data_IF_348005880318
#
_entry.id   IF_348005880318
#
_cell.length_a   1.000
_cell.length_b   1.000
_cell.length_c   1.000
_cell.angle_alpha   90.00
_cell.angle_beta   90.00
_cell.angle_gamma   90.00
#
_symmetry.space_group_name_H-M   'P 1'
#
loop_
_entity.id
_entity.type
_entity.pdbx_description
1 polymer ?
#
# COMPACT_ATOMS: atom_id res chain seq x y z
N UNK A 1 -10.71 -1.65 13.10
CA UNK A 1 -10.86 0.07 13.14
C UNK A 1 -10.60 0.16 11.58
N UNK A 2 -9.90 -0.07 10.71
CA UNK A 2 -9.57 0.47 9.15
C UNK A 2 -11.40 0.49 8.83
N UNK A 3 -11.79 -1.23 8.97
CA UNK A 3 -13.47 -0.98 8.05
C UNK A 3 -14.44 0.17 8.39
N UNK A 4 -14.68 0.25 9.74
CA UNK A 4 -15.28 1.23 10.39
C UNK A 4 -14.82 2.88 10.00
N UNK A 5 -13.61 3.04 10.34
CA UNK A 5 -13.19 4.44 9.79
C UNK A 5 -13.49 4.51 8.34
N UNK A 6 -13.36 3.28 7.10
CA UNK A 6 -14.20 3.62 6.10
C UNK A 6 -15.83 3.95 5.93
N UNK A 7 -16.57 3.42 6.49
CA UNK A 7 -17.85 3.40 6.32
C UNK A 7 -18.12 4.71 7.63
N UNK A 8 -17.66 5.17 8.54
CA UNK A 8 -18.12 6.72 8.68
C UNK A 8 -17.77 7.63 8.12
N UNK A 9 -16.24 7.63 6.91
CA UNK A 9 -15.64 8.29 6.44
C UNK A 9 -17.06 8.37 5.12
N UNK A 10 -17.55 7.51 4.66
CA UNK A 10 -18.02 7.58 3.40
C UNK A 10 -19.64 7.57 3.90
N UNK A 11 -20.29 7.89 5.05
CA UNK A 11 -21.49 9.00 5.58
C UNK A 11 -20.88 9.99 5.35
N UNK A 12 -20.22 10.08 6.10
CA UNK A 12 -19.73 12.13 6.33
C UNK A 12 -19.59 12.51 5.57
N UNK A 13 -18.58 12.40 4.14
CA UNK A 13 -18.16 12.94 3.03
C UNK A 13 -19.47 12.82 1.95
N UNK A 14 -19.63 11.64 1.95
CA UNK A 14 -20.45 11.37 0.46
C UNK A 14 -21.80 10.93 0.39
N UNK A 15 -22.22 10.49 1.98
CA UNK A 15 -23.72 10.86 2.43
C UNK A 15 -24.04 8.99 1.55
N UNK A 16 -23.26 8.17 1.78
CA UNK A 16 -23.10 7.34 1.18
C UNK A 16 -23.09 5.57 2.56
N UNK A 17 -24.15 5.17 2.35
CA UNK A 17 -24.05 4.19 3.62
C UNK A 17 -23.26 2.71 2.92
N UNK A 18 -22.22 2.77 3.57
CA UNK A 18 -21.98 1.08 3.26
C UNK A 18 -21.63 0.13 4.30
N UNK A 19 -22.55 -1.03 4.02
CA UNK A 19 -22.69 -2.21 4.85
C UNK A 19 -22.09 -3.46 4.23
N UNK A 20 -22.04 -4.36 5.11
CA UNK A 20 -21.54 -5.60 4.90
C UNK A 20 -20.04 -6.02 5.61
N UNK A 21 -19.58 -7.18 4.97
CA UNK A 21 -17.80 -7.76 5.17
C UNK A 21 -18.53 -8.66 3.48
N UNK A 22 -17.25 -8.65 2.42
CA UNK A 22 -17.14 -7.09 2.23
C UNK A 22 -17.99 -5.91 1.94
N UNK A 23 -17.31 -5.04 1.97
CA UNK A 23 -18.25 -3.64 1.79
C UNK A 23 -18.40 -3.76 0.37
N UNK A 24 -19.40 -3.44 -0.20
CA UNK A 24 -19.90 -3.04 -2.11
C UNK A 24 -20.54 -1.83 -1.92
N UNK A 25 -20.23 -1.61 -3.23
CA UNK A 25 -20.29 0.28 -3.54
C UNK A 25 -20.93 -0.45 -4.83
N UNK A 26 -21.99 0.26 -5.23
CA UNK A 26 -22.49 0.25 -6.59
C UNK A 26 -22.33 1.38 -7.33
N UNK A 27 -22.21 1.95 -8.49
CA UNK A 27 -21.69 3.23 -8.98
C UNK A 27 -22.38 3.48 -10.44
N UNK A 28 -23.20 4.35 -11.04
CA UNK A 28 -23.47 4.25 -12.54
C UNK A 28 -22.24 3.29 -13.53
N UNK A 29 -21.16 3.17 -12.86
CA UNK A 29 -19.66 2.67 -13.84
C UNK A 29 -19.73 1.06 -13.51
N UNK A 30 -20.43 0.30 -12.50
CA UNK A 30 -20.28 -1.03 -11.84
C UNK A 30 -20.68 -0.81 -10.43
N UNK A 31 -20.07 -2.04 -10.05
CA UNK A 31 -19.49 -2.54 -8.99
C UNK A 31 -18.37 -2.69 -8.27
N UNK A 32 -18.16 -2.15 -7.12
CA UNK A 32 -16.76 -2.17 -6.27
C UNK A 32 -16.80 -2.94 -5.17
N UNK A 33 -15.99 -3.75 -4.83
CA UNK A 33 -16.10 -4.69 -3.62
C UNK A 33 -14.90 -4.32 -2.76
N UNK A 34 -14.68 -4.28 -1.50
CA UNK A 34 -13.28 -3.63 -0.81
C UNK A 34 -13.70 -5.10 0.48
N UNK A 35 -12.46 -5.95 -0.02
CA UNK A 35 -12.40 -6.97 0.96
C UNK A 35 -11.29 -6.38 2.29
N UNK A 36 -11.31 -6.74 3.64
CA UNK A 36 -9.97 -6.30 4.37
C UNK A 36 -10.36 -7.76 4.58
N UNK A 37 -8.61 -8.22 4.91
CA UNK A 37 -7.91 -9.51 4.63
C UNK A 37 -7.23 -8.99 5.84
N UNK A 38 -6.83 -10.28 6.56
CA UNK A 38 -5.73 -10.35 7.86
C UNK A 38 -4.31 -10.76 6.91
N UNK A 39 -3.68 -10.46 8.02
CA UNK A 39 -1.79 -10.19 7.18
C UNK A 39 -1.41 -11.67 6.46
N UNK A 40 -2.59 -12.78 7.01
CA UNK A 40 -2.73 -14.01 6.59
C UNK A 40 -2.29 -14.55 5.06
N UNK A 41 -1.22 -14.75 4.28
CA UNK A 41 -0.86 -14.97 3.29
C UNK A 41 -1.54 -15.49 2.62
N UNK A 42 -2.36 -16.88 2.98
CA UNK A 42 -3.13 -17.87 2.12
C UNK A 42 -4.29 -17.62 2.07
N UNK A 43 -5.19 -16.61 2.78
CA UNK A 43 -6.39 -16.24 2.64
C UNK A 43 -6.38 -14.86 1.40
N UNK A 44 -5.36 -14.53 0.72
CA UNK A 44 -5.61 -13.47 0.48
C UNK A 44 -5.35 -14.05 -1.27
N UNK A 45 -4.59 -15.37 -1.85
CA UNK A 45 -4.11 -15.48 -2.91
C UNK A 45 -5.60 -15.68 -3.81
N UNK A 46 -6.46 -15.59 -3.36
CA UNK A 46 -7.48 -15.80 -4.32
C UNK A 46 -7.96 -14.69 -4.97
N UNK A 47 -7.90 -13.44 -4.49
CA UNK A 47 -7.79 -11.90 -4.83
C UNK A 47 -7.26 -10.87 -6.23
N UNK A 48 -7.95 -10.74 -6.39
CA UNK A 48 -7.05 -9.72 -7.57
C UNK A 48 -7.75 -8.61 -7.88
N UNK A 49 -7.17 -7.50 -7.76
CA UNK A 49 -7.59 -6.12 -7.42
C UNK A 49 -6.35 -5.11 -7.29
N UNK A 50 -6.81 -3.83 -7.00
CA UNK A 50 -5.99 -3.19 -6.22
C UNK A 50 -5.63 -3.16 -4.40
N UNK A 51 -4.83 -3.31 -4.41
CA UNK A 51 -4.12 -3.66 -3.28
C UNK A 51 -3.65 -2.72 -2.02
N UNK A 52 -3.68 -2.75 -1.33
CA UNK A 52 -3.63 -1.75 0.24
C UNK A 52 -3.17 -2.54 0.95
N UNK A 53 -1.98 -1.80 1.53
CA UNK A 53 -1.22 -2.46 2.94
C UNK A 53 -0.98 -1.46 3.55
N UNK A 54 -1.83 -1.39 4.92
CA UNK A 54 -1.04 -0.71 6.10
C UNK A 54 -0.25 -1.26 6.68
N UNK A 55 -0.24 -0.31 7.65
CA UNK A 55 1.31 -0.57 8.47
C UNK A 55 2.59 -1.06 8.04
N UNK A 56 2.88 -1.26 6.48
CA UNK A 56 3.25 -2.33 6.10
C UNK A 56 5.20 -2.31 7.06
N UNK A 57 5.57 -1.43 7.58
CA UNK A 57 6.62 -1.72 7.85
C UNK A 57 6.38 -2.33 10.04
N UNK A 58 5.26 -2.98 9.92
CA UNK A 58 4.82 -3.61 11.73
C UNK A 58 4.76 -4.65 11.24
N UNK A 59 4.26 -5.25 9.79
CA UNK A 59 3.80 -6.73 9.83
C UNK A 59 5.21 -7.86 9.72
N UNK A 60 4.97 -8.53 10.20
CA UNK A 60 6.01 -10.00 10.71
C UNK A 60 5.41 -10.57 9.47
N UNK A 61 6.39 -11.09 8.87
CA UNK A 61 6.70 -11.77 7.67
C UNK A 61 5.82 -11.42 6.44
N UNK A 62 6.92 -9.67 5.87
CA UNK A 62 6.11 -9.09 5.36
C UNK A 62 6.56 -9.26 3.87
N UNK A 63 7.84 -10.25 3.69
CA UNK A 63 7.82 -10.79 2.37
C UNK A 63 7.26 -11.40 1.46
N UNK A 64 6.30 -12.80 2.85
CA UNK A 64 5.07 -13.45 1.91
C UNK A 64 4.49 -12.65 1.87
N UNK A 65 3.69 -11.80 2.05
CA UNK A 65 2.37 -11.09 2.31
C UNK A 65 2.79 -10.11 0.83
N UNK A 66 4.25 -9.55 0.68
CA UNK A 66 4.23 -8.75 0.00
C UNK A 66 4.22 -9.19 -1.68
N UNK A 67 4.94 -10.79 -1.66
CA UNK A 67 5.16 -11.40 -2.46
C UNK A 67 3.64 -12.28 -3.26
N UNK A 68 2.55 -12.23 -2.05
CA UNK A 68 1.04 -12.53 -2.83
C UNK A 68 0.19 -11.16 -3.22
N UNK A 69 0.53 -10.25 -2.69
CA UNK A 69 0.10 -8.75 -2.31
C UNK A 69 0.44 -8.60 -4.07
N UNK A 70 2.06 -8.65 -4.60
CA UNK A 70 2.26 -8.44 -5.92
C UNK A 70 1.50 -9.04 -6.70
N UNK A 71 1.18 -10.81 -7.01
CA UNK A 71 0.40 -11.93 -7.39
C UNK A 71 -0.96 -10.88 -7.86
N UNK A 72 -1.59 -10.76 -6.44
CA UNK A 72 -3.16 -10.17 -6.89
C UNK A 72 -3.10 -8.74 -7.75
N UNK A 73 -1.99 -8.39 -7.57
CA UNK A 73 -1.87 -6.63 -8.41
C UNK A 73 -0.89 -6.91 -9.57
N UNK A 74 -0.89 -8.09 -10.18
CA UNK A 74 0.21 -8.55 -11.29
C UNK A 74 -0.44 -8.25 -12.23
N UNK A 75 -1.63 -7.31 -12.82
CA UNK A 75 -2.46 -6.88 -13.88
C UNK A 75 -1.92 -5.63 -13.93
N UNK A 76 -1.68 -4.56 -15.22
CA UNK A 76 -0.87 -3.16 -15.16
C UNK A 76 -1.94 -2.65 -14.85
N UNK A 77 -3.39 -2.78 -15.06
CA UNK A 77 -4.22 -1.81 -14.23
C UNK A 77 -4.53 -1.72 -12.98
N UNK A 78 -3.98 -2.66 -11.83
CA UNK A 78 -4.22 -2.65 -10.74
C UNK A 78 -2.75 -2.40 -10.30
N UNK A 79 -2.88 -1.60 -8.82
CA UNK A 79 -2.17 -0.58 -8.06
C UNK A 79 -1.24 -1.16 -6.84
N UNK A 80 -0.52 -1.23 -6.28
CA UNK A 80 0.12 -1.98 -5.21
C UNK A 80 0.12 0.02 -4.19
N UNK A 81 -0.81 -0.03 -3.01
CA UNK A 81 -0.37 1.03 -2.17
C UNK A 81 0.11 0.62 -0.89
N UNK A 82 1.36 1.29 -0.08
CA UNK A 82 1.83 0.71 1.17
C UNK A 82 2.11 2.14 1.70
N UNK A 83 1.46 2.08 3.19
CA UNK A 83 1.66 2.79 3.66
C UNK A 83 2.13 2.66 4.98
N UNK A 84 2.48 3.48 5.81
CA UNK A 84 3.06 3.29 7.44
C UNK A 84 3.69 4.14 8.38
N UNK A 85 4.12 4.07 9.37
CA UNK A 85 4.48 4.90 10.10
C UNK A 85 6.34 3.82 10.33
N UNK A 86 7.11 4.68 9.97
CA UNK A 86 8.40 4.42 10.34
C UNK A 86 8.37 3.48 11.26
N UNK A 87 9.58 2.26 11.07
CA UNK A 87 10.29 0.97 11.80
C UNK A 87 11.36 0.85 11.90
N UNK A 88 11.84 -0.48 12.54
CA UNK A 88 13.35 -0.51 12.54
C UNK A 88 13.94 -0.90 11.28
N UNK A 89 15.10 -0.06 11.01
CA UNK A 89 15.80 -0.40 9.47
C UNK A 89 16.31 -2.03 9.64
N UNK A 90 15.89 -2.88 10.84
CA UNK A 90 16.07 -4.40 10.16
C UNK A 90 14.55 -5.52 10.03
N UNK A 91 13.71 -4.45 9.57
CA UNK A 91 12.60 -4.78 9.10
C UNK A 91 12.99 -5.26 7.54
N UNK A 92 11.97 -6.39 7.17
CA UNK A 92 12.12 -6.79 6.10
C UNK A 92 11.69 -5.78 4.78
N UNK A 93 10.69 -4.59 4.85
CA UNK A 93 10.21 -4.05 3.93
C UNK A 93 11.37 -2.57 3.87
N UNK A 94 12.74 -2.23 4.53
CA UNK A 94 12.85 -1.62 4.69
C UNK A 94 14.27 -1.75 3.31
N UNK A 95 14.61 -2.79 2.50
CA UNK A 95 14.91 -3.01 1.31
C UNK A 95 14.41 -2.41 0.47
N UNK A 96 13.06 -2.66 0.62
CA UNK A 96 11.91 -2.19 -0.73
C UNK A 96 11.76 -0.32 -0.48
N UNK A 97 11.62 0.33 0.53
CA UNK A 97 11.43 1.33 0.72
C UNK A 97 12.90 2.08 0.24
N UNK A 98 14.25 1.84 0.53
CA UNK A 98 15.27 2.48 0.29
C UNK A 98 15.74 2.13 -0.88
N UNK A 99 14.97 1.20 -1.77
CA UNK A 99 15.37 0.62 -3.20
C UNK A 99 16.48 -0.34 -3.34
N UNK A 100 16.88 -0.75 -2.58
CA UNK A 100 18.19 -1.21 -2.50
C UNK A 100 17.55 -3.13 -2.51
N UNK A 101 16.46 -3.64 -2.63
CA UNK A 101 15.88 -4.98 -3.50
C UNK A 101 16.09 -4.59 -4.84
N UNK A 102 15.86 -3.42 -5.37
CA UNK A 102 15.75 -2.81 -6.39
C UNK A 102 16.96 -2.83 -7.18
N UNK A 103 18.24 -2.19 -6.35
CA UNK A 103 19.54 -2.28 -6.54
C UNK A 103 20.10 -3.45 -7.11
N UNK A 104 19.88 -4.77 -5.67
CA UNK A 104 20.29 -5.62 -5.53
C UNK A 104 20.23 -6.51 -7.16
N UNK A 105 18.65 -6.55 -7.64
CA UNK A 105 17.98 -7.02 -8.47
C UNK A 105 18.58 -6.99 -9.56
N UNK A 106 18.94 -5.57 -10.31
CA UNK A 106 19.25 -4.97 -11.58
C UNK A 106 20.99 -4.64 -11.30
N UNK A 107 21.96 -5.25 -10.86
CA UNK A 107 23.06 -4.54 -10.50
C UNK A 107 23.88 -4.26 -11.56
N UNK A 108 23.62 -3.95 -12.95
CA UNK A 108 23.66 -3.08 -14.07
C UNK A 108 22.81 -1.76 -14.15
N UNK A 109 22.06 -1.47 -13.29
CA UNK A 109 21.52 -0.38 -13.30
C UNK A 109 21.01 0.43 -11.78
N UNK A 110 22.38 0.88 -10.97
CA UNK A 110 22.48 1.45 -10.38
C UNK A 110 22.16 3.05 -10.51
N UNK A 111 20.46 2.79 -9.99
CA UNK A 111 19.72 4.37 -10.26
C UNK A 111 19.60 5.23 -8.90
N UNK A 112 19.92 5.95 -8.73
CA UNK A 112 20.45 6.94 -7.34
C UNK A 112 18.73 7.21 -7.14
N UNK A 113 18.16 6.84 -5.51
CA UNK A 113 17.11 7.11 -5.18
C UNK A 113 17.04 8.22 -4.90
N UNK A 114 15.54 8.76 -4.18
CA UNK A 114 15.77 10.11 -3.79
C UNK A 114 15.81 9.59 -2.29
N UNK A 115 16.40 11.10 -1.29
CA UNK A 115 16.44 10.80 -0.33
C UNK A 115 15.12 11.38 0.42
N UNK A 116 15.09 11.24 1.52
CA UNK A 116 13.99 11.41 2.78
C UNK A 116 13.70 12.83 2.35
N UNK A 117 13.81 13.85 2.60
CA UNK A 117 14.06 15.05 2.05
C UNK A 117 13.53 15.51 1.12
N UNK A 118 13.94 14.53 -0.50
CA UNK A 118 13.28 14.83 -1.71
C UNK A 118 11.70 14.22 -1.84
N UNK A 119 11.94 13.14 -1.03
CA UNK A 119 10.12 12.35 -1.21
C UNK A 119 9.66 13.21 0.29
N UNK A 120 9.66 14.44 0.52
CA UNK A 120 8.62 15.03 1.10
C UNK A 120 8.01 15.84 -0.11
N UNK A 121 8.31 15.89 -1.08
CA UNK A 121 7.58 16.35 -2.58
C UNK A 121 6.68 15.37 -2.79
N UNK A 122 7.16 14.06 -2.38
CA UNK A 122 6.76 12.77 -3.35
C UNK A 122 7.63 12.69 -4.65
N UNK A 123 8.26 11.68 -5.05
CA UNK A 123 8.70 11.35 -6.26
C UNK A 123 8.54 9.78 -7.05
N UNK A 124 8.74 9.48 -8.19
CA UNK A 124 8.76 8.70 -9.06
C UNK A 124 9.85 7.67 -8.98
N UNK A 125 10.33 6.92 -8.23
CA UNK A 125 11.47 6.06 -8.29
C UNK A 125 11.88 5.39 -9.54
N UNK A 126 13.29 4.79 -9.30
CA UNK A 126 13.81 4.01 -10.48
C UNK A 126 12.75 2.41 -10.82
N UNK A 127 12.83 2.15 -9.33
CA UNK A 127 11.82 1.10 -9.49
C UNK A 127 10.60 0.90 -9.72
N UNK A 128 9.99 2.59 -9.97
CA UNK A 128 8.71 2.61 -10.16
C UNK A 128 7.89 2.56 -9.20
N UNK A 129 8.20 2.63 -8.39
CA UNK A 129 7.03 3.35 -7.01
C UNK A 129 7.45 5.01 -7.14
N UNK A 130 6.17 5.38 -6.77
CA UNK A 130 5.88 6.83 -6.40
C UNK A 130 6.14 6.77 -4.62
N UNK A 131 6.96 7.40 -3.89
CA UNK A 131 7.11 7.57 -2.62
C UNK A 131 6.63 8.71 -2.65
N UNK A 132 5.91 9.08 -1.10
CA UNK A 132 5.81 10.33 -0.31
C UNK A 132 6.38 9.61 0.93
N UNK A 133 7.61 10.75 1.68
CA UNK A 133 7.02 11.10 3.28
C UNK A 133 6.59 12.21 3.75
N UNK A 134 5.35 12.10 4.43
CA UNK A 134 4.38 12.78 5.17
C UNK A 134 4.74 13.53 7.02
N UNK A 135 5.45 14.14 6.92
CA UNK A 135 5.88 14.57 8.67
C UNK A 135 4.66 14.45 9.14
N UNK A 136 4.52 14.86 10.71
CA UNK A 136 3.88 15.19 12.27
C UNK A 136 3.23 17.19 11.24
N UNK A 137 4.33 17.36 10.61
CA UNK A 137 4.15 18.98 10.67
C UNK A 137 3.05 19.06 9.05
N UNK A 138 3.63 18.46 8.48
CA UNK A 138 2.61 18.47 7.04
C UNK A 138 1.25 17.65 7.32
N UNK A 139 1.26 17.20 8.44
CA UNK A 139 -0.22 16.50 8.98
C UNK A 139 -1.22 17.23 9.96
N UNK A 140 -0.36 18.42 10.36
CA UNK A 140 -1.07 19.02 11.01
C UNK A 140 -1.30 20.55 10.50
N UNK A 141 -0.72 20.94 9.19
CA UNK A 141 -0.92 22.39 8.71
C UNK A 141 -2.17 22.12 7.14
#
# INVERSE_FOLDING_TARGET
>A
MFRSYIVALAKEKFNIELKGNPLVLNTAKGQATLYFLSNNSKSAQSYHGHVYIDECFWIQGFNELYKVASGMASHKKWRRTLFSTPSAVAHQAYDLWTGERFQKRFKAKRAAFPSSKELRKGALCPDTFYRKVITLEDAIA
#
